data_IF_555937215361
#
_entry.id   IF_555937215361
#
_cell.length_a   1.000
_cell.length_b   1.000
_cell.length_c   1.000
_cell.angle_alpha   90.00
_cell.angle_beta   90.00
_cell.angle_gamma   90.00
#
_symmetry.space_group_name_H-M   'P 1'
#
loop_
_entity.id
_entity.type
_entity.pdbx_description
1 polymer ?
#
# COMPACT_ATOMS: atom_id res chain seq x y z
N UNK A 1 24.00 -15.38 0.68
CA UNK A 1 23.53 -14.43 1.97
C UNK A 1 23.07 -16.07 2.62
N UNK A 2 23.24 -16.81 4.00
CA UNK A 2 22.60 -17.58 4.80
C UNK A 2 21.56 -16.32 5.86
N UNK A 3 20.61 -16.28 5.28
CA UNK A 3 19.51 -16.05 5.41
C UNK A 3 18.78 -16.32 6.55
N UNK A 4 19.25 -17.57 7.12
CA UNK A 4 19.04 -18.06 8.51
C UNK A 4 20.16 -18.18 9.30
N UNK A 5 20.91 -17.63 10.07
CA UNK A 5 22.00 -17.94 10.97
C UNK A 5 21.69 -19.17 12.07
N UNK A 6 20.15 -19.69 12.32
CA UNK A 6 20.57 -20.66 13.63
C UNK A 6 18.87 -21.56 12.95
N UNK A 7 18.89 -22.72 13.28
CA UNK A 7 17.40 -23.50 13.15
C UNK A 7 16.15 -22.62 14.08
N UNK A 8 16.57 -22.25 15.31
CA UNK A 8 16.12 -21.29 16.25
C UNK A 8 15.57 -19.89 15.51
N UNK A 9 16.09 -19.54 14.84
CA UNK A 9 15.89 -18.40 14.11
C UNK A 9 14.82 -18.52 13.01
N UNK A 10 14.89 -20.21 12.24
CA UNK A 10 14.19 -20.24 10.97
C UNK A 10 12.48 -20.52 11.92
N UNK A 11 12.86 -21.29 12.89
CA UNK A 11 11.62 -21.80 13.84
C UNK A 11 10.86 -20.44 13.87
N UNK A 12 11.21 -19.34 15.31
CA UNK A 12 10.96 -17.85 14.89
C UNK A 12 10.13 -17.11 13.22
N UNK A 13 11.10 -17.18 12.66
CA UNK A 13 10.48 -16.63 11.66
C UNK A 13 9.16 -17.46 11.21
N UNK A 14 9.19 -18.61 10.72
CA UNK A 14 8.25 -19.73 10.97
C UNK A 14 7.14 -19.71 11.40
N UNK A 15 7.15 -19.43 12.58
CA UNK A 15 6.22 -19.30 13.42
C UNK A 15 5.40 -17.92 13.24
N UNK A 16 6.03 -16.92 13.07
CA UNK A 16 5.54 -15.96 13.16
C UNK A 16 4.73 -15.54 11.45
N UNK A 17 5.40 -16.36 10.55
CA UNK A 17 4.40 -16.17 9.14
C UNK A 17 3.18 -17.35 9.44
N UNK A 18 3.26 -18.75 10.17
CA UNK A 18 1.75 -19.31 10.62
C UNK A 18 1.05 -18.21 11.13
N UNK A 19 1.45 -17.07 12.26
CA UNK A 19 0.64 -16.90 13.18
C UNK A 19 -0.11 -15.42 12.39
N UNK A 20 0.79 -14.86 11.34
CA UNK A 20 -0.27 -13.67 11.12
C UNK A 20 -0.88 -14.15 9.51
N UNK A 21 -0.68 -15.70 9.02
CA UNK A 21 -1.37 -15.57 7.36
C UNK A 21 -2.41 -16.42 8.05
N UNK A 22 -2.69 -17.23 9.50
CA UNK A 22 -3.90 -17.90 9.72
C UNK A 22 -5.12 -16.74 10.24
N UNK A 23 -6.10 -17.18 9.23
CA UNK A 23 -7.41 -16.13 9.19
C UNK A 23 -7.68 -16.00 10.37
N UNK A 24 -8.53 -17.11 10.98
CA UNK A 24 -8.96 -17.13 12.38
C UNK A 24 -8.42 -16.59 13.32
N UNK A 25 -7.24 -16.30 13.38
CA UNK A 25 -5.80 -15.72 14.40
C UNK A 25 -6.58 -13.76 14.37
N UNK A 26 -6.47 -13.38 12.62
CA UNK A 26 -7.21 -12.24 12.59
C UNK A 26 -8.09 -11.70 12.33
N UNK A 27 -9.16 -12.56 12.22
CA UNK A 27 -10.84 -12.23 12.39
C UNK A 27 -11.28 -11.90 13.27
N UNK A 28 -10.70 -12.58 14.55
CA UNK A 28 -11.31 -12.26 16.15
C UNK A 28 -10.18 -11.41 16.65
N UNK A 29 -8.92 -10.92 15.79
CA UNK A 29 -8.43 -10.10 16.16
C UNK A 29 -8.95 -8.63 15.99
N UNK A 30 -9.10 -7.58 17.13
CA UNK A 30 -10.14 -6.37 16.90
C UNK A 30 -9.54 -5.40 16.03
N UNK A 31 -7.97 -5.74 15.62
CA UNK A 31 -7.30 -5.22 14.35
C UNK A 31 -7.14 -6.11 13.19
N UNK A 32 -6.61 -7.06 13.29
CA UNK A 32 -6.78 -8.01 12.31
C UNK A 32 -7.38 -7.98 11.51
N UNK A 33 -9.36 -7.94 12.14
CA UNK A 33 -10.46 -8.36 11.36
C UNK A 33 -10.55 -7.33 10.11
N UNK A 34 -9.74 -6.02 10.35
CA UNK A 34 -9.65 -5.12 9.08
C UNK A 34 -8.98 -5.30 7.56
N UNK A 35 -7.89 -6.40 7.92
CA UNK A 35 -7.31 -6.82 6.86
C UNK A 35 -8.71 -7.54 5.76
N UNK A 36 -10.16 -7.94 6.39
CA UNK A 36 -10.87 -8.67 5.49
C UNK A 36 -11.89 -7.76 4.78
N UNK A 37 -11.45 -6.39 5.32
CA UNK A 37 -12.32 -5.74 4.45
C UNK A 37 -12.31 -5.49 2.75
N UNK A 38 -13.31 -5.25 2.13
CA UNK A 38 -13.52 -5.16 0.63
C UNK A 38 -12.81 -3.47 0.48
N UNK A 39 -11.81 -3.63 -0.33
CA UNK A 39 -11.13 -2.67 -1.16
C UNK A 39 -11.26 -1.76 -2.09
N UNK A 40 -12.74 -2.01 -3.13
CA UNK A 40 -13.35 -1.97 -4.15
C UNK A 40 -14.43 -0.15 -3.42
N UNK A 41 -14.16 0.35 -4.63
CA UNK A 41 -14.86 1.54 -3.87
C UNK A 41 -16.33 1.76 -3.41
N UNK A 42 -16.12 2.22 -2.36
CA UNK A 42 -17.57 2.80 -2.07
C UNK A 42 -17.54 4.02 -1.45
N UNK A 43 -19.13 5.10 -1.34
CA UNK A 43 -18.79 5.80 -0.89
C UNK A 43 -18.84 5.96 0.61
N UNK A 44 -17.87 5.76 1.48
CA UNK A 44 -17.72 5.63 3.19
C UNK A 44 -17.60 6.82 3.80
N UNK A 45 -16.54 7.98 3.21
CA UNK A 45 -15.85 9.25 3.98
C UNK A 45 -15.97 10.49 2.67
N UNK A 46 -16.02 11.50 3.59
CA UNK A 46 -15.73 12.56 2.87
C UNK A 46 -14.28 13.68 3.23
N UNK A 47 -14.02 14.28 2.36
CA UNK A 47 -12.86 14.70 1.74
C UNK A 47 -12.21 15.61 3.27
N UNK A 48 -13.21 16.39 3.71
CA UNK A 48 -12.77 16.65 5.53
C UNK A 48 -12.73 15.29 6.19
N UNK A 49 -13.47 14.10 6.43
CA UNK A 49 -12.84 13.46 7.39
C UNK A 49 -11.30 12.74 6.79
N UNK A 50 -10.92 12.70 5.18
CA UNK A 50 -9.65 12.08 5.27
C UNK A 50 -8.55 13.33 5.01
N UNK A 51 -9.00 14.88 5.03
CA UNK A 51 -8.06 15.74 5.48
C UNK A 51 -7.73 16.09 6.99
N UNK A 52 -8.66 15.72 7.78
CA UNK A 52 -8.41 15.07 9.45
C UNK A 52 -7.50 14.48 9.11
N UNK A 53 -7.71 13.38 9.09
CA UNK A 53 -6.31 12.19 8.80
C UNK A 53 -5.14 12.77 8.34
N UNK A 54 -5.03 13.42 7.30
CA UNK A 54 -3.53 13.88 6.79
C UNK A 54 -3.35 14.59 7.39
N UNK A 55 -3.79 15.49 8.36
CA UNK A 55 -3.43 16.59 8.75
C UNK A 55 -1.79 16.36 9.05
N UNK A 56 -0.69 17.25 8.82
CA UNK A 56 0.08 16.88 9.56
C UNK A 56 1.03 15.65 9.07
N UNK A 57 1.07 15.55 7.61
CA UNK A 57 1.58 14.11 6.63
C UNK A 57 1.93 14.62 6.07
N UNK A 58 2.79 15.55 5.72
CA UNK A 58 3.48 16.41 4.82
C UNK A 58 3.15 16.50 3.30
N UNK A 59 3.11 15.85 2.35
CA UNK A 59 3.37 15.83 0.89
C UNK A 59 1.24 15.52 0.37
N UNK A 60 1.18 14.49 1.80
CA UNK A 60 -0.32 14.44 1.67
C UNK A 60 -1.17 14.85 2.47
N UNK A 61 -0.81 15.89 2.91
CA UNK A 61 -1.81 16.93 3.63
C UNK A 61 -2.96 17.63 2.97
N UNK A 62 -4.16 17.48 2.88
CA UNK A 62 -4.88 18.91 2.01
C UNK A 62 -5.24 17.28 0.81
N UNK A 63 -5.36 16.12 0.48
CA UNK A 63 -5.18 15.90 -0.75
C UNK A 63 -6.44 14.95 -0.79
N UNK A 64 -7.38 14.68 0.55
CA UNK A 64 -8.51 14.15 0.70
C UNK A 64 -9.62 14.10 -0.55
N UNK A 65 -9.36 15.00 -0.74
CA UNK A 65 -10.16 15.00 -2.43
C UNK A 65 -9.74 14.09 -3.46
N UNK A 66 -8.66 14.26 -3.56
CA UNK A 66 -7.91 13.82 -4.64
C UNK A 66 -7.51 12.40 -4.23
N UNK A 67 -7.82 11.64 -3.42
CA UNK A 67 -7.92 10.24 -3.02
C UNK A 67 -9.54 9.53 -3.20
N UNK A 68 -10.26 10.79 -2.83
CA UNK A 68 -11.37 10.29 -3.48
C UNK A 68 -12.16 10.24 -4.77
N UNK A 69 -11.56 11.59 -5.18
CA UNK A 69 -11.51 11.18 -6.92
C UNK A 69 -10.64 9.97 -7.87
N UNK A 70 -9.21 9.47 -6.94
CA UNK A 70 -8.66 8.41 -7.47
C UNK A 70 -9.20 7.18 -7.35
N UNK A 71 -9.88 7.00 -6.19
CA UNK A 71 -10.62 5.71 -5.61
C UNK A 71 -11.57 5.83 -6.39
N UNK A 72 -12.71 6.31 -6.59
CA UNK A 72 -13.97 6.70 -7.49
C UNK A 72 -13.38 6.34 -9.16
N UNK A 73 -12.37 6.77 -9.53
CA UNK A 73 -12.24 6.63 -11.14
C UNK A 73 -11.22 4.97 -11.19
N UNK A 74 -11.01 4.98 -10.10
CA UNK A 74 -10.09 3.46 -9.85
C UNK A 74 -10.91 2.17 -9.55
N UNK A 75 -12.09 2.19 -9.02
CA UNK A 75 -12.36 1.79 -8.01
C UNK A 75 -11.60 1.16 -6.80
N UNK A 76 -11.53 2.03 -6.10
CA UNK A 76 -11.00 1.25 -5.05
C UNK A 76 -11.08 2.59 -3.90
N UNK A 77 -11.02 1.76 -2.99
CA UNK A 77 -11.70 2.36 -1.31
C UNK A 77 -10.74 3.59 -0.66
N UNK A 78 -11.10 4.76 -0.95
CA UNK A 78 -10.14 5.70 -0.46
C UNK A 78 -9.43 5.71 0.66
N UNK A 79 -10.43 5.52 1.56
CA UNK A 79 -9.55 5.29 3.13
C UNK A 79 -8.56 3.94 2.85
N UNK A 80 -8.34 3.11 2.19
CA UNK A 80 -7.32 2.31 2.02
C UNK A 80 -6.12 3.24 1.15
N UNK A 81 -6.69 4.18 0.10
CA UNK A 81 -5.48 4.70 -0.42
C UNK A 81 -4.39 5.20 0.37
N UNK A 82 -5.46 6.01 1.50
CA UNK A 82 -4.71 7.23 2.54
C UNK A 82 -3.89 5.86 3.01
N UNK A 83 -4.48 5.02 4.15
CA UNK A 83 -3.88 3.98 4.70
C UNK A 83 -2.31 3.70 4.27
N UNK A 84 -2.89 3.24 2.86
CA UNK A 84 -1.35 2.67 2.29
C UNK A 84 -0.51 3.64 2.14
N UNK A 85 -0.49 4.64 1.58
CA UNK A 85 0.01 6.03 0.86
C UNK A 85 0.80 6.19 1.94
N UNK A 86 -0.05 6.20 3.47
CA UNK A 86 0.81 6.74 5.06
C UNK A 86 1.47 5.56 5.42
N UNK A 87 1.73 4.51 5.10
CA UNK A 87 2.46 3.62 5.50
C UNK A 87 3.74 3.69 4.76
N UNK A 88 3.68 3.28 3.10
CA UNK A 88 4.72 3.22 2.12
C UNK A 88 5.46 4.43 2.24
N UNK A 89 5.39 5.94 2.59
CA UNK A 89 5.92 7.06 2.61
C UNK A 89 5.75 7.28 4.03
N UNK A 90 5.77 6.20 5.00
CA UNK A 90 6.44 7.26 6.42
C UNK A 90 5.61 8.84 7.13
N UNK A 91 4.27 8.59 6.32
CA UNK A 91 3.65 9.61 7.02
C UNK A 91 3.96 10.66 5.63
N UNK A 92 4.00 10.54 4.59
CA UNK A 92 4.45 11.69 3.78
C UNK A 92 5.85 12.18 3.63
N UNK A 93 6.79 11.48 4.46
CA UNK A 93 7.83 12.29 4.25
C UNK A 93 9.27 11.49 3.71
N UNK A 94 8.95 10.77 3.21
CA UNK A 94 9.85 9.81 2.85
C UNK A 94 10.64 10.56 1.33
N UNK A 95 11.52 10.05 1.03
CA UNK A 95 12.40 10.90 -0.13
C UNK A 95 11.43 10.89 -1.63
N UNK A 96 11.04 9.40 -1.98
CA UNK A 96 10.10 8.87 -3.09
C UNK A 96 8.68 9.94 -3.05
N UNK A 97 8.40 10.24 -1.65
CA UNK A 97 7.17 10.87 -1.81
C UNK A 97 7.69 12.68 -1.59
N UNK A 98 8.18 13.18 -0.63
CA UNK A 98 8.91 14.44 -1.06
C UNK A 98 9.12 14.85 -2.57
N UNK A 99 9.73 13.93 -3.30
CA UNK A 99 9.55 14.03 -4.83
C UNK A 99 11.24 13.75 -5.12
N UNK A 100 11.64 13.56 -6.21
CA UNK A 100 12.84 12.79 -6.77
C UNK A 100 13.03 13.83 -8.17
N UNK A 101 14.14 14.37 -8.45
CA UNK A 101 14.50 14.71 -9.60
C UNK A 101 14.68 13.95 -11.04
N UNK A 102 14.19 13.71 -11.64
CA UNK A 102 14.53 12.91 -13.18
C UNK A 102 14.62 13.58 -14.38
N UNK A 103 15.71 13.51 -14.97
CA UNK A 103 15.48 14.42 -16.37
C UNK A 103 14.83 15.65 -15.90
N UNK A 104 15.55 16.32 -15.31
CA UNK A 104 15.18 17.90 -15.05
C UNK A 104 13.75 17.66 -14.47
N UNK A 105 13.04 16.86 -14.37
CA UNK A 105 11.75 17.22 -13.91
C UNK A 105 11.06 15.97 -12.49
N UNK A 106 10.74 17.25 -11.15
CA UNK A 106 10.38 16.61 -10.03
C UNK A 106 9.21 15.44 -10.09
N UNK A 107 9.47 14.14 -9.78
CA UNK A 107 8.26 13.18 -9.84
C UNK A 107 8.12 12.79 -8.42
N UNK A 108 6.78 12.02 -8.25
CA UNK A 108 6.23 11.58 -7.21
C UNK A 108 6.46 9.88 -6.96
N UNK A 109 5.97 9.17 -5.70
CA UNK A 109 5.78 8.10 -5.40
C UNK A 109 5.50 7.60 -4.37
N UNK A 110 4.05 7.66 -4.09
CA UNK A 110 3.72 7.57 -2.66
C UNK A 110 3.28 6.16 -2.37
N UNK A 111 3.87 4.84 -3.60
CA UNK A 111 3.07 3.48 -2.73
C UNK A 111 3.89 2.53 -2.86
N UNK A 112 5.61 3.16 -2.97
CA UNK A 112 6.54 2.18 -3.72
C UNK A 112 6.61 1.46 -4.67
N UNK A 113 5.78 1.99 -5.68
CA UNK A 113 5.61 0.92 -6.86
C UNK A 113 7.08 1.19 -7.93
N UNK A 114 7.36 0.40 -8.26
CA UNK A 114 8.37 -0.07 -8.70
C UNK A 114 10.01 0.37 -8.08
N UNK A 115 9.69 0.66 -6.74
CA UNK A 115 11.03 0.49 -5.74
C UNK A 115 11.83 -1.01 -5.92
N UNK A 116 12.93 -1.38 -5.71
CA UNK A 116 13.53 -2.13 -5.55
C UNK A 116 14.71 -2.24 -4.67
N UNK A 117 14.40 -3.51 -3.56
CA UNK A 117 15.62 -3.31 -2.57
C UNK A 117 16.96 -3.14 -2.58
N UNK A 118 17.68 -3.05 -4.08
CA UNK A 118 19.10 -2.86 -4.01
C UNK A 118 19.20 -1.35 -4.21
N UNK A 119 18.12 -0.29 -4.96
CA UNK A 119 17.90 0.36 -5.25
C UNK A 119 16.29 1.04 -5.19
N UNK A 120 15.99 1.33 -3.97
CA UNK A 120 14.44 1.92 -3.93
C UNK A 120 14.20 3.42 -4.49
N UNK A 121 15.25 4.13 -4.55
CA UNK A 121 14.84 5.85 -4.80
C UNK A 121 15.18 5.56 -6.23
N UNK A 122 16.19 5.22 -7.04
CA UNK A 122 16.78 5.48 -8.25
C UNK A 122 15.42 4.83 -9.36
N UNK A 123 15.13 3.61 -8.96
CA UNK A 123 14.48 2.36 -9.95
C UNK A 123 13.51 3.25 -9.42
N UNK A 124 12.46 3.38 -8.18
CA UNK A 124 10.96 4.46 -7.71
C UNK A 124 10.74 5.37 -8.65
N UNK A 125 12.06 6.35 -8.40
CA UNK A 125 11.72 7.76 -9.16
C UNK A 125 12.11 7.46 -10.63
N UNK A 126 12.49 6.09 -11.02
CA UNK A 126 12.38 6.15 -12.84
C UNK A 126 11.12 5.77 -13.11
N UNK A 127 10.74 4.54 -12.15
CA UNK A 127 9.16 4.52 -12.99
C UNK A 127 8.38 5.53 -12.57
N UNK A 128 8.26 6.17 -11.45
CA UNK A 128 7.49 7.32 -11.31
C UNK A 128 7.73 8.46 -12.62
N UNK A 129 8.63 8.66 -13.23
CA UNK A 129 8.93 9.47 -14.18
C UNK A 129 8.55 8.89 -15.85
N UNK A 130 8.60 7.62 -15.72
CA UNK A 130 7.82 7.05 -17.00
C UNK A 130 6.56 6.96 -17.12
N UNK A 131 6.14 6.70 -15.71
CA UNK A 131 4.14 7.02 -15.55
C UNK A 131 3.64 8.30 -16.07
N UNK A 132 4.43 9.48 -15.48
CA UNK A 132 4.54 10.61 -15.58
C UNK A 132 3.83 11.37 -14.68
N UNK A 133 4.07 10.85 -13.16
CA UNK A 133 3.96 11.30 -12.14
C UNK A 133 4.52 12.51 -11.43
N UNK A 134 4.21 13.75 -12.11
CA UNK A 134 4.80 14.71 -12.34
C UNK A 134 4.42 15.84 -10.91
N UNK A 135 3.47 15.13 -9.89
CA UNK A 135 3.06 15.92 -9.14
C UNK A 135 2.61 14.90 -8.20
N UNK A 136 1.66 15.44 -6.66
CA UNK A 136 1.60 14.39 -5.96
C UNK A 136 0.41 14.09 -6.08
N UNK A 137 -0.66 15.10 -6.47
CA UNK A 137 -1.61 14.34 -7.18
C UNK A 137 -1.74 13.04 -8.41
N UNK A 138 -1.19 13.27 -9.30
CA UNK A 138 -0.68 12.46 -10.51
C UNK A 138 -0.28 11.47 -9.44
N UNK A 139 0.46 11.49 -8.57
CA UNK A 139 1.46 9.88 -8.17
C UNK A 139 -0.28 9.45 -7.34
N UNK A 140 -0.93 9.99 -6.89
CA UNK A 140 -2.21 9.49 -6.14
C UNK A 140 -2.64 8.89 -7.14
N UNK A 141 -3.38 9.32 -8.73
CA UNK A 141 -4.29 8.91 -9.15
C UNK A 141 -3.46 7.29 -9.84
N UNK A 142 -2.63 7.91 -10.44
CA UNK A 142 -1.42 6.47 -11.35
C UNK A 142 -0.99 5.71 -10.38
N UNK A 143 -0.36 5.89 -8.66
CA UNK A 143 -1.02 4.75 -8.00
C UNK A 143 -2.16 3.59 -7.67
N UNK A 144 -3.38 4.65 -7.64
CA UNK A 144 -4.77 3.97 -7.25
C UNK A 144 -5.11 3.03 -8.55
N UNK A 145 -4.56 3.72 -9.80
CA UNK A 145 -4.50 2.77 -11.24
C UNK A 145 -3.92 1.44 -11.34
N UNK A 146 -2.65 1.77 -10.99
CA UNK A 146 -1.98 0.63 -11.07
C UNK A 146 -2.43 -0.49 -9.80
N UNK A 147 -2.54 -0.06 -8.68
CA UNK A 147 -3.24 -1.20 -7.32
C UNK A 147 -4.38 -1.41 -8.18
N UNK A 148 -5.17 -1.05 -8.31
CA UNK A 148 -6.23 -1.62 -9.06
C UNK A 148 -6.30 -2.47 -10.15
N UNK A 149 -5.66 -2.62 -11.25
CA UNK A 149 -5.18 -3.32 -12.61
C UNK A 149 -4.70 -3.93 -11.79
N UNK A 150 -3.33 -4.30 -10.76
CA UNK A 150 -2.72 -5.17 -10.39
C UNK A 150 -3.20 -6.05 -9.33
N UNK A 151 -4.31 -5.62 -8.81
CA UNK A 151 -4.84 -6.34 -7.55
C UNK A 151 -6.08 -6.72 -7.43
N UNK A 152 -7.28 -5.22 -6.69
CA UNK A 152 -8.41 -4.70 -6.71
C UNK A 152 -9.27 -5.91 -8.32
N UNK A 153 -9.02 -5.01 -9.22
CA UNK A 153 -9.89 -5.24 -10.34
C UNK A 153 -9.16 -6.30 -11.22
N UNK A 154 -8.15 -6.76 -10.83
CA UNK A 154 -7.33 -7.66 -11.85
C UNK A 154 -8.33 -9.07 -11.87
N UNK A 155 -8.37 -9.11 -13.15
CA UNK A 155 -9.82 -10.10 -13.66
C UNK A 155 -9.50 -11.66 -13.09
N UNK A 156 -7.85 -11.26 -12.95
CA UNK A 156 -7.12 -13.12 -12.53
C UNK A 156 -7.00 -13.40 -11.21
N UNK A 157 -6.54 -12.54 -10.82
CA UNK A 157 -6.28 -12.63 -8.86
C UNK A 157 -7.02 -12.32 -8.07
N UNK A 158 -7.99 -11.22 -8.44
CA UNK A 158 -9.16 -10.56 -7.78
C UNK A 158 -8.41 -10.41 -6.11
N UNK A 159 -7.61 -10.08 -5.78
CA UNK A 159 -7.07 -9.52 -4.51
C UNK A 159 -7.84 -8.52 -3.94
N UNK A 160 -8.57 -8.16 -3.68
CA UNK A 160 -9.61 -7.40 -3.26
C UNK A 160 -10.05 -6.85 -1.49
N UNK A 161 -9.44 -7.49 -0.95
CA UNK A 161 -8.82 -7.28 0.23
C UNK A 161 -7.68 -7.52 0.79
N UNK A 162 -6.62 -6.63 1.66
CA UNK A 162 -5.23 -6.38 2.32
C UNK A 162 -4.68 -8.09 2.23
N UNK A 163 -5.81 -8.86 2.96
CA UNK A 163 -5.01 -9.76 3.35
C UNK A 163 -4.69 -10.93 1.78
N UNK A 164 -5.92 -10.42 1.00
CA UNK A 164 -5.60 -11.37 -0.11
C UNK A 164 -4.33 -10.82 -0.73
N UNK A 165 -4.20 -9.59 -1.18
CA UNK A 165 -2.93 -8.54 -1.45
C UNK A 165 -1.91 -9.13 -1.11
N UNK A 166 -1.80 -9.92 0.32
CA UNK A 166 -0.63 -9.99 0.99
C UNK A 166 -0.29 -11.54 1.00
N UNK A 167 -1.42 -12.39 0.58
CA UNK A 167 -1.18 -14.08 0.93
C UNK A 167 -1.45 -14.40 -0.13
N UNK A 168 -2.93 -13.94 -0.90
CA UNK A 168 -3.00 -14.78 -2.35
C UNK A 168 -3.74 -16.41 -1.84
N UNK A 169 -5.02 -16.28 -1.08
CA UNK A 169 -5.44 -17.91 -0.59
C UNK A 169 -5.78 -18.79 -2.06
N UNK A 170 -5.77 -18.32 -3.09
CA UNK A 170 -6.47 -18.76 -3.99
C UNK A 170 -5.14 -19.30 -4.59
N UNK A 171 -4.10 -18.97 -4.77
CA UNK A 171 -2.86 -19.33 -5.08
C UNK A 171 -1.76 -18.93 -4.52
N UNK A 172 -1.20 -19.71 -3.48
CA UNK A 172 -0.54 -19.08 -2.53
C UNK A 172 1.01 -18.97 -2.71
N UNK A 173 2.17 -17.48 -2.31
CA UNK A 173 3.15 -17.31 -2.71
C UNK A 173 3.50 -17.19 -4.65
N UNK A 174 2.19 -16.52 -5.05
CA UNK A 174 2.27 -16.18 -6.49
C UNK A 174 1.74 -14.84 -5.91
N UNK A 175 2.11 -13.75 -6.94
CA UNK A 175 1.48 -12.21 -6.61
C UNK A 175 1.28 -11.37 -5.70
N UNK A 176 1.78 -11.77 -4.85
CA UNK A 176 1.90 -11.15 -3.02
C UNK A 176 2.42 -9.51 -3.25
N UNK A 177 1.76 -8.80 -2.68
CA UNK A 177 1.90 -7.70 -2.92
C UNK A 177 3.26 -6.71 -2.47
N UNK A 178 3.75 -7.44 -1.09
CA UNK A 178 4.65 -7.31 0.30
C UNK A 178 5.69 -8.51 0.03
N UNK A 179 6.73 -7.87 0.56
CA UNK A 179 7.22 -9.48 1.14
C UNK A 179 7.69 -9.47 2.90
N UNK A 180 7.50 -8.56 3.63
CA UNK A 180 7.17 -8.11 5.24
C UNK A 180 5.30 -9.00 5.33
N UNK A 181 6.08 -9.92 6.33
CA UNK A 181 4.74 -11.08 6.73
C UNK A 181 4.16 -9.56 7.62
N UNK A 182 4.19 -9.09 8.38
CA UNK A 182 2.99 -8.10 8.98
C UNK A 182 2.40 -7.10 7.96
N UNK A 183 3.11 -6.77 6.89
CA UNK A 183 2.28 -5.97 5.78
C UNK A 183 1.15 -5.64 5.92
N UNK A 184 0.05 -6.73 5.94
CA UNK A 184 -1.33 -6.95 5.86
C UNK A 184 -1.75 -6.15 7.12
N UNK A 185 -1.30 -6.41 8.46
CA UNK A 185 -1.56 -6.02 9.96
C UNK A 185 -1.17 -4.66 10.05
N UNK A 186 -0.02 -4.23 9.33
CA UNK A 186 0.62 -2.58 9.81
C UNK A 186 0.11 -2.10 8.79
N UNK A 187 -1.14 -2.22 7.76
CA UNK A 187 -2.06 -0.97 6.96
C UNK A 187 -3.23 -0.90 7.68
N UNK A 188 -3.67 -2.04 8.57
CA UNK A 188 -4.90 -2.17 9.27
C UNK A 188 -4.81 -0.46 10.22
N UNK A 189 -3.87 -0.75 11.11
CA UNK A 189 -2.84 0.44 11.70
C UNK A 189 -3.60 2.09 11.61
N UNK A 190 -3.38 1.98 9.83
CA UNK A 190 -3.53 3.33 9.74
C UNK A 190 -5.41 3.36 8.91
N UNK A 191 -5.83 2.59 8.61
CA UNK A 191 -7.30 2.43 8.11
C UNK A 191 -8.35 2.71 9.84
N UNK A 192 -8.04 2.18 11.03
CA UNK A 192 -8.70 2.18 12.06
C UNK A 192 -8.52 3.13 12.50
N UNK A 193 -7.83 4.57 11.86
CA UNK A 193 -7.54 5.97 12.78
C UNK A 193 -8.45 6.54 12.20
#
# INVERSE_FOLDING_TARGET
>A
MNWVQSDQQYDYIKSKVKEYMNPTNQIYDPIGQYQFLQLSYYECTTAQQLNNALKGKGVLEGKGQVFIDAGKESNVSPIYLVAHALLETGNGTSTLAKGVVVNGKTVYNLFGIGAVDSDPIGQGSKYAYEQGWFSVDLAIKGGAKWISAGYINNATYKQDTLYKMRWNPSNPTVHQYATDVMWAYNQVGNIKK
#
